data_IF_978569732301
#
_entry.id   IF_978569732301
#
_cell.length_a   1.000
_cell.length_b   1.000
_cell.length_c   1.000
_cell.angle_alpha   90.00
_cell.angle_beta   90.00
_cell.angle_gamma   90.00
#
_symmetry.space_group_name_H-M   'P 1'
#
loop_
_entity.id
_entity.type
_entity.pdbx_description
1 polymer ?
#
# COMPACT_ATOMS: atom_id res chain seq x y z
N UNK A 1 -18.21 -4.10 -15.82
CA UNK A 1 -19.37 -3.94 -14.99
C UNK A 1 -18.74 -2.70 -14.15
N UNK A 2 -19.62 -1.89 -13.64
CA UNK A 2 -19.96 -1.43 -13.36
C UNK A 2 -20.05 -1.84 -11.36
N UNK A 3 -18.92 -1.80 -10.91
CA UNK A 3 -19.17 -2.18 -9.20
C UNK A 3 -20.49 -1.42 -8.63
N UNK A 4 -21.56 -1.50 -8.32
CA UNK A 4 -22.27 -1.25 -6.82
C UNK A 4 -21.74 -1.49 -5.77
N UNK A 5 -21.46 -0.63 -4.97
CA UNK A 5 -20.49 -0.23 -3.65
C UNK A 5 -21.80 -1.64 -2.67
N UNK A 6 -23.17 -0.81 -2.43
CA UNK A 6 -24.26 -1.70 -1.58
C UNK A 6 -24.41 -2.51 -2.11
N UNK A 7 -24.23 -3.56 -3.04
CA UNK A 7 -23.98 -5.05 -3.36
C UNK A 7 -23.21 -5.84 -3.46
N UNK A 8 -21.72 -4.86 -3.04
CA UNK A 8 -20.43 -5.81 -3.07
C UNK A 8 -19.87 -6.11 -1.97
N UNK A 9 -18.81 -7.01 -1.54
CA UNK A 9 -18.36 -7.03 -0.22
C UNK A 9 -19.12 -7.78 0.87
N UNK A 10 -20.04 -8.73 0.34
CA UNK A 10 -20.85 -9.31 1.73
C UNK A 10 -20.18 -10.35 2.00
N UNK A 11 -19.07 -11.16 1.22
CA UNK A 11 -18.99 -12.65 1.57
C UNK A 11 -17.36 -12.42 1.52
N UNK A 12 -16.39 -13.53 2.51
CA UNK A 12 -15.36 -13.62 2.23
C UNK A 12 -14.37 -14.27 0.71
N UNK A 13 -15.11 -14.56 -0.16
CA UNK A 13 -14.43 -14.54 -1.21
C UNK A 13 -14.51 -13.18 -1.85
N UNK A 14 -15.67 -12.66 -2.14
CA UNK A 14 -15.35 -11.08 -2.66
C UNK A 14 -14.71 -10.29 -1.75
N UNK A 15 -14.51 -10.40 -0.64
CA UNK A 15 -13.42 -9.65 0.33
C UNK A 15 -11.71 -10.38 -0.76
N UNK A 16 -11.76 -10.93 -0.40
CA UNK A 16 -10.40 -12.25 -1.22
C UNK A 16 -10.24 -11.88 -2.72
N UNK A 17 -10.93 -11.78 -3.54
CA UNK A 17 -10.79 -11.33 -4.74
C UNK A 17 -10.45 -10.13 -5.00
N UNK A 18 -11.03 -9.08 -4.04
CA UNK A 18 -10.65 -7.72 -4.12
C UNK A 18 -10.00 -7.44 -3.51
N UNK A 19 -9.11 -7.67 -2.51
CA UNK A 19 -7.89 -7.62 -2.13
C UNK A 19 -6.56 -8.09 -2.61
N UNK A 20 -7.01 -9.40 -3.64
CA UNK A 20 -5.57 -9.94 -4.62
C UNK A 20 -5.23 -9.22 -5.35
N UNK A 21 -6.06 -7.83 -5.94
CA UNK A 21 -5.25 -7.11 -6.89
C UNK A 21 -4.34 -6.33 -6.45
N UNK A 22 -4.15 -5.97 -5.11
CA UNK A 22 -3.44 -5.06 -4.44
C UNK A 22 -1.45 -5.68 -4.72
N UNK A 23 -1.26 -6.77 -4.13
CA UNK A 23 -0.52 -8.26 -4.43
C UNK A 23 0.06 -7.25 -5.88
N UNK A 24 -0.67 -7.42 -7.05
CA UNK A 24 -0.21 -7.51 -8.00
C UNK A 24 0.10 -5.54 -8.63
N UNK A 25 -0.78 -5.35 -8.24
CA UNK A 25 -0.43 -4.14 -8.34
C UNK A 25 0.96 -3.29 -7.17
N UNK A 26 1.16 -3.66 -6.25
CA UNK A 26 1.74 -2.81 -5.45
C UNK A 26 3.29 -3.63 -4.86
N UNK A 27 3.36 -5.03 -5.12
CA UNK A 27 4.36 -5.71 -4.64
C UNK A 27 5.47 -5.99 -6.23
N UNK A 28 6.30 -5.67 -6.13
CA UNK A 28 7.57 -5.40 -6.55
C UNK A 28 7.73 -7.43 -7.85
N UNK A 29 7.79 -6.79 -8.94
CA UNK A 29 8.30 -8.32 -9.59
C UNK A 29 9.46 -9.12 -9.27
N UNK A 30 9.84 -9.95 -9.46
CA UNK A 30 10.68 -10.60 -8.80
C UNK A 30 12.11 -10.08 -10.54
N UNK A 31 11.66 -9.83 -10.59
CA UNK A 31 12.60 -9.17 -12.21
C UNK A 31 13.19 -8.42 -11.41
N UNK A 32 11.95 -7.03 -11.00
CA UNK A 32 12.53 -6.18 -10.28
C UNK A 32 13.79 -6.14 -8.98
N UNK A 33 13.08 -6.99 -8.29
CA UNK A 33 14.16 -7.24 -6.91
C UNK A 33 15.57 -7.29 -7.38
N UNK A 34 15.60 -8.20 -8.37
CA UNK A 34 17.35 -8.69 -8.74
C UNK A 34 17.71 -7.95 -9.71
N UNK A 35 17.00 -6.67 -10.38
CA UNK A 35 17.38 -5.73 -11.44
C UNK A 35 17.91 -4.12 -10.26
N UNK A 36 17.73 -4.06 -9.11
CA UNK A 36 17.95 -2.96 -8.52
C UNK A 36 19.42 -2.66 -8.88
N UNK A 37 19.90 -1.56 -8.93
CA UNK A 37 21.30 -1.50 -8.71
C UNK A 37 22.05 -0.85 -7.46
N UNK A 38 22.57 -2.04 -6.81
CA UNK A 38 23.10 -2.19 -5.32
C UNK A 38 24.72 -2.33 -5.36
N UNK A 39 25.31 -1.85 -4.25
CA UNK A 39 26.72 -2.20 -4.25
C UNK A 39 27.40 -3.98 -4.43
N UNK A 40 25.75 -4.54 -4.84
CA UNK A 40 25.73 -6.43 -4.70
C UNK A 40 25.30 -6.68 -5.81
N UNK A 41 24.70 -5.86 -6.31
CA UNK A 41 24.66 -6.30 -8.22
C UNK A 41 25.15 -5.18 -8.92
N UNK A 42 25.77 -5.23 -9.59
CA UNK A 42 26.62 -4.46 -10.47
C UNK A 42 26.31 -4.96 -12.36
N UNK A 43 24.89 -4.03 -12.42
CA UNK A 43 24.50 -3.83 -14.55
C UNK A 43 25.54 -3.31 -15.07
N UNK A 44 25.44 -3.68 -16.41
CA UNK A 44 26.06 -3.03 -17.37
C UNK A 44 26.23 -1.38 -17.71
N UNK A 45 24.58 -0.56 -16.97
CA UNK A 45 24.41 0.51 -17.05
C UNK A 45 24.29 1.04 -15.74
N UNK A 46 25.42 1.82 -15.43
CA UNK A 46 24.71 2.59 -14.27
C UNK A 46 23.52 3.10 -14.09
N UNK A 47 23.02 2.96 -13.02
CA UNK A 47 21.67 3.75 -12.54
C UNK A 47 21.64 5.22 -12.97
N UNK A 48 20.99 6.09 -13.19
CA UNK A 48 21.38 7.81 -13.37
C UNK A 48 21.95 8.49 -12.19
N UNK A 49 20.70 7.65 -10.68
CA UNK A 49 21.44 8.20 -9.50
C UNK A 49 22.78 8.19 -9.04
N UNK A 50 23.12 6.37 -9.62
CA UNK A 50 24.33 6.54 -9.10
C UNK A 50 25.89 7.13 -9.98
N UNK A 51 25.31 7.78 -11.03
CA UNK A 51 26.27 8.58 -12.21
C UNK A 51 25.99 9.87 -11.70
N UNK A 52 24.93 10.43 -10.57
CA UNK A 52 24.92 11.62 -10.73
C UNK A 52 23.88 12.33 -11.87
N UNK A 53 23.78 11.38 -12.41
CA UNK A 53 22.80 12.37 -13.65
C UNK A 53 21.19 12.28 -13.81
N UNK A 54 20.70 12.12 -12.79
CA UNK A 54 19.23 12.04 -12.76
C UNK A 54 18.75 13.37 -13.11
N UNK A 55 17.93 12.95 -14.06
CA UNK A 55 16.89 14.26 -13.98
C UNK A 55 15.39 13.70 -13.75
N UNK A 56 15.38 15.16 -12.96
CA UNK A 56 13.73 14.68 -12.35
C UNK A 56 12.60 14.71 -13.06
N UNK A 57 12.19 14.50 -13.36
CA UNK A 57 11.06 14.51 -14.93
C UNK A 57 10.36 15.33 -14.59
N UNK A 58 9.40 16.27 -15.14
CA UNK A 58 8.70 17.22 -14.81
C UNK A 58 7.41 16.74 -14.63
N UNK A 59 7.27 16.00 -15.23
CA UNK A 59 5.65 14.60 -15.02
C UNK A 59 6.06 13.72 -14.61
N UNK A 60 4.83 13.16 -13.54
CA UNK A 60 4.49 11.40 -13.15
C UNK A 60 5.15 11.50 -11.87
N UNK A 61 6.43 11.07 -12.18
CA UNK A 61 7.69 10.99 -11.31
C UNK A 61 6.99 9.81 -10.17
N UNK A 62 6.05 8.78 -10.69
CA UNK A 62 5.42 8.19 -9.45
C UNK A 62 4.52 9.00 -8.64
N UNK A 63 4.16 9.94 -8.80
CA UNK A 63 3.27 10.72 -8.08
C UNK A 63 1.81 10.06 -8.56
N UNK A 64 1.77 8.45 -8.24
CA UNK A 64 0.04 8.07 -8.31
C UNK A 64 -0.01 7.43 -7.10
N UNK A 65 -2.07 7.58 -6.99
CA UNK A 65 -2.39 7.22 -6.18
C UNK A 65 -3.54 6.66 -6.25
N UNK A 66 -3.58 5.88 -7.51
CA UNK A 66 -5.02 5.28 -8.28
C UNK A 66 -5.10 3.51 -6.94
N UNK A 67 -3.87 3.26 -6.81
CA UNK A 67 -3.60 1.79 -5.86
C UNK A 67 -3.76 1.99 -4.65
N UNK A 68 -4.16 3.49 -4.20
CA UNK A 68 -4.57 3.75 -2.52
C UNK A 68 -5.72 4.47 -2.28
N UNK A 69 -6.61 4.85 -3.78
CA UNK A 69 -7.60 5.30 -4.05
C UNK A 69 -8.29 3.43 -3.82
N UNK A 70 -8.24 2.31 -4.87
CA UNK A 70 -8.43 1.07 -4.87
C UNK A 70 -8.44 0.69 -3.32
N UNK A 71 -7.24 0.88 -2.73
CA UNK A 71 -7.40 0.09 -1.05
C UNK A 71 -8.29 1.06 -0.53
N UNK A 72 -8.31 1.97 -0.32
CA UNK A 72 -9.50 3.01 0.67
C UNK A 72 -10.74 2.83 0.10
N UNK A 73 -11.15 2.65 -1.11
CA UNK A 73 -12.75 2.08 -1.99
C UNK A 73 -12.93 0.84 -0.55
N UNK A 74 -11.58 -0.24 -0.62
CA UNK A 74 -12.17 -1.59 0.22
C UNK A 74 -12.42 -1.20 1.06
N UNK A 75 -11.74 -0.51 2.25
CA UNK A 75 -12.22 -0.11 3.47
C UNK A 75 -13.10 0.51 4.00
N UNK A 76 -13.44 1.49 3.03
CA UNK A 76 -14.79 2.30 2.92
C UNK A 76 -16.09 1.20 2.83
N UNK A 77 -16.38 0.48 2.18
CA UNK A 77 -16.75 -1.12 1.65
C UNK A 77 -16.96 -2.09 2.77
N UNK A 78 -16.11 -2.64 3.17
CA UNK A 78 -15.62 -3.56 3.66
C UNK A 78 -16.57 -4.18 4.58
N UNK A 79 -17.08 -3.23 5.58
CA UNK A 79 -18.60 -3.44 6.68
C UNK A 79 -19.63 -3.73 6.24
N UNK A 80 -19.59 -4.22 4.74
CA UNK A 80 -21.08 -4.90 3.66
C UNK A 80 -21.00 -6.56 4.69
N UNK A 81 -19.87 -7.25 5.10
CA UNK A 81 -19.10 -8.37 5.17
C UNK A 81 -19.51 -8.09 6.79
N UNK A 82 -21.12 -9.12 6.71
CA UNK A 82 -20.90 -9.43 8.71
C UNK A 82 -20.30 -10.45 9.10
N UNK A 83 -19.65 -11.14 8.66
CA UNK A 83 -18.33 -11.99 9.03
C UNK A 83 -17.12 -11.44 9.79
N UNK A 84 -17.40 -10.42 10.78
CA UNK A 84 -16.32 -10.34 11.19
C UNK A 84 -14.59 -10.62 11.30
N UNK A 85 -14.75 -11.96 11.34
CA UNK A 85 -13.12 -12.63 11.01
C UNK A 85 -12.49 -12.59 9.83
N UNK A 86 -13.58 -12.51 8.75
CA UNK A 86 -13.44 -12.45 7.64
C UNK A 86 -12.78 -10.99 7.30
N UNK A 87 -13.58 -10.51 7.86
CA UNK A 87 -13.34 -8.93 7.41
C UNK A 87 -12.51 -8.19 7.94
N UNK A 88 -11.75 -8.27 9.17
CA UNK A 88 -10.42 -8.14 10.27
C UNK A 88 -9.46 -8.74 9.54
N UNK A 89 -9.31 -9.53 9.05
CA UNK A 89 -8.36 -10.37 7.84
C UNK A 89 -8.21 -9.64 6.95
N UNK A 90 -9.05 -9.47 6.04
CA UNK A 90 -8.62 -9.03 4.76
C UNK A 90 -8.49 -7.31 4.99
N UNK A 91 -9.39 -6.49 5.76
CA UNK A 91 -9.03 -5.07 6.22
C UNK A 91 -7.81 -4.85 6.78
N UNK A 92 -6.93 -6.23 7.33
CA UNK A 92 -5.38 -6.46 7.76
C UNK A 92 -4.50 -6.61 6.71
N UNK A 93 -4.83 -6.87 5.40
CA UNK A 93 -4.38 -7.03 4.17
C UNK A 93 -4.39 -5.80 3.46
N UNK A 94 -5.47 -4.79 3.53
CA UNK A 94 -5.68 -3.98 2.82
C UNK A 94 -4.35 -2.39 3.83
N UNK A 95 -5.03 -2.53 5.45
CA UNK A 95 -4.29 -1.79 5.82
C UNK A 95 -3.08 -1.76 5.71
N UNK A 96 -2.17 -3.44 5.72
CA UNK A 96 -0.83 -3.63 5.45
C UNK A 96 -0.44 -2.93 3.99
N UNK A 97 -1.28 -3.13 2.79
CA UNK A 97 -0.99 -2.55 1.53
C UNK A 97 -1.13 -0.83 1.63
N UNK A 98 -1.54 -0.49 2.46
CA UNK A 98 -2.04 1.00 2.87
C UNK A 98 -0.61 1.53 3.14
N UNK A 99 0.11 0.86 4.16
CA UNK A 99 1.12 1.22 5.26
C UNK A 99 2.37 1.17 3.79
N UNK A 100 2.26 -0.20 3.62
CA UNK A 100 3.49 -0.57 2.29
C UNK A 100 3.70 0.73 1.23
N UNK A 101 1.89 1.60 0.44
CA UNK A 101 1.86 2.22 -0.46
C UNK A 101 2.82 3.42 0.36
N UNK A 102 2.46 4.12 1.15
CA UNK A 102 2.91 5.44 2.23
C UNK A 102 4.35 5.08 2.31
N UNK A 103 4.43 3.59 3.02
CA UNK A 103 6.66 4.08 3.02
C UNK A 103 7.05 3.99 1.93
N UNK A 104 6.66 3.32 0.76
CA UNK A 104 7.13 4.20 -0.41
C UNK A 104 7.52 5.41 -1.23
N UNK A 105 6.31 6.10 -0.57
CA UNK A 105 5.90 7.12 -0.97
C UNK A 105 6.85 8.43 0.03
N UNK A 106 6.77 7.95 1.41
CA UNK A 106 7.54 8.47 2.46
C UNK A 106 9.07 8.72 2.10
N UNK A 107 9.95 7.34 1.36
CA UNK A 107 11.29 7.62 1.10
C UNK A 107 11.67 8.13 -0.15
N UNK A 108 10.53 8.56 -0.97
CA UNK A 108 10.69 9.37 -2.29
C UNK A 108 10.55 10.39 -1.69
N UNK A 109 9.42 10.96 -1.24
CA UNK A 109 8.84 12.31 -1.24
C UNK A 109 8.78 13.22 0.30
N UNK A 110 9.46 12.50 1.30
CA UNK A 110 9.19 12.95 2.58
C UNK A 110 7.80 13.10 2.99
N UNK A 111 7.52 14.58 3.02
CA UNK A 111 5.92 15.27 3.11
C UNK A 111 4.87 14.42 1.97
N UNK A 112 3.83 14.02 1.89
CA UNK A 112 3.00 13.51 1.65
C UNK A 112 1.60 13.60 1.75
N UNK A 113 0.07 13.74 1.03
CA UNK A 113 -1.07 14.01 1.60
C UNK A 113 -1.60 12.94 2.17
N UNK A 114 -2.15 12.20 2.95
CA UNK A 114 -2.80 11.23 3.77
C UNK A 114 -3.91 11.10 3.00
N UNK A 115 -4.83 10.34 2.76
CA UNK A 115 -5.88 9.96 2.40
C UNK A 115 -6.57 8.83 3.01
N UNK A 116 -7.12 8.56 4.11
CA UNK A 116 -7.60 7.68 4.53
C UNK A 116 -8.96 7.17 3.84
N UNK A 117 -10.08 7.51 2.60
CA UNK A 117 -11.06 7.39 2.09
C UNK A 117 -10.49 7.62 0.21
N UNK A 118 -11.59 6.98 -0.27
CA UNK A 118 -11.69 7.02 -1.67
C UNK A 118 -12.39 8.62 -2.17
N UNK A 119 -11.51 9.58 -2.37
CA UNK A 119 -11.73 10.59 -2.98
C UNK A 119 -12.65 10.47 -4.51
N UNK A 120 -13.34 11.46 -5.03
CA UNK A 120 -13.93 11.31 -6.16
C UNK A 120 -13.20 12.87 -6.71
N UNK A 121 -13.26 12.76 -8.02
CA UNK A 121 -12.04 13.54 -8.66
C UNK A 121 -12.12 14.88 -8.69
N UNK A 122 -13.74 15.48 -8.12
CA UNK A 122 -13.71 16.46 -7.76
C UNK A 122 -14.02 17.08 -6.00
N UNK A 123 -13.41 16.52 -5.37
CA UNK A 123 -13.05 15.98 -4.03
C UNK A 123 -12.13 17.37 -3.67
N UNK A 124 -12.15 18.65 -2.85
CA UNK A 124 -11.27 19.20 -2.85
C UNK A 124 -10.28 18.90 -1.53
N UNK A 125 -10.39 17.89 -1.45
CA UNK A 125 -9.18 17.26 -0.90
C UNK A 125 -8.14 16.33 -1.50
N UNK A 126 -8.78 16.53 -2.35
CA UNK A 126 -7.28 16.09 -3.81
C UNK A 126 -5.85 17.32 -3.78
N UNK A 127 -6.90 18.53 -3.50
CA UNK A 127 -5.47 20.04 -3.67
C UNK A 127 -5.09 20.12 -1.99
N UNK A 128 -5.35 19.84 -0.51
CA UNK A 128 -5.03 19.59 0.01
C UNK A 128 -3.33 19.22 0.09
N UNK A 129 -2.86 20.21 1.15
CA UNK A 129 -1.26 20.67 1.19
C UNK A 129 -0.93 18.94 2.15
N UNK A 130 0.45 18.72 1.43
CA UNK A 130 0.90 17.78 2.19
C UNK A 130 1.02 17.54 3.50
N UNK A 131 0.89 16.56 4.69
CA UNK A 131 0.98 16.20 5.70
C UNK A 131 2.18 15.79 6.25
N UNK A 132 2.96 16.25 7.33
CA UNK A 132 4.36 16.07 7.30
C UNK A 132 4.64 14.44 7.57
N UNK A 133 5.46 14.09 7.51
CA UNK A 133 5.82 12.91 7.53
C UNK A 133 5.94 11.76 8.81
N UNK A 134 6.37 12.39 10.03
CA UNK A 134 5.98 12.47 11.31
C UNK A 134 4.44 12.00 10.84
N UNK A 135 3.57 12.68 10.95
CA UNK A 135 2.07 12.01 10.80
C UNK A 135 1.83 11.06 10.01
N UNK A 136 1.90 11.30 9.11
CA UNK A 136 1.98 9.95 7.91
C UNK A 136 2.26 8.71 8.46
N UNK A 137 3.86 8.61 9.13
CA UNK A 137 4.46 7.60 9.75
C UNK A 137 3.88 6.81 10.95
N UNK A 138 2.72 7.88 11.66
CA UNK A 138 2.13 7.50 12.45
C UNK A 138 1.09 6.84 12.70
N UNK A 139 0.29 7.40 10.83
CA UNK A 139 -0.71 6.50 10.83
C UNK A 139 -0.72 5.07 10.01
N UNK A 140 0.94 4.89 9.38
CA UNK A 140 1.09 3.77 8.84
C UNK A 140 1.61 2.62 10.04
N UNK A 141 1.37 3.50 11.09
CA UNK A 141 2.16 2.71 12.30
C UNK A 141 0.85 1.87 13.03
N UNK A 142 -0.46 3.14 13.11
CA UNK A 142 -1.88 2.31 13.72
C UNK A 142 -2.07 1.37 12.22
N UNK A 143 -2.11 1.46 10.70
CA UNK A 143 -2.24 0.74 10.05
C UNK A 143 -1.85 -0.61 10.38
N UNK A 144 -0.33 -1.02 10.45
CA UNK A 144 0.55 -2.29 10.83
C UNK A 144 0.00 -2.62 12.32
N UNK A 145 -0.02 -2.18 13.13
CA UNK A 145 -0.88 -2.60 14.07
C UNK A 145 -1.97 -3.17 14.13
N UNK A 146 -3.20 -2.85 13.29
CA UNK A 146 -4.44 -3.60 12.88
C UNK A 146 -3.95 -4.62 12.20
N UNK A 147 -2.72 -4.77 11.34
CA UNK A 147 -2.48 -5.55 10.36
C UNK A 147 -1.83 -6.73 10.86
N UNK A 148 -0.92 -6.92 12.05
CA UNK A 148 -0.30 -7.73 13.07
C UNK A 148 -1.28 -7.73 13.71
N UNK A 149 -2.35 -7.79 14.14
CA UNK A 149 -3.54 -8.12 15.16
C UNK A 149 -4.55 -8.97 14.10
N UNK A 150 -5.16 -9.03 13.18
CA UNK A 150 -5.78 -9.45 12.18
C UNK A 150 -5.11 -10.62 11.11
N UNK A 151 -3.98 -10.37 10.46
CA UNK A 151 -3.54 -11.15 10.00
C UNK A 151 -3.21 -12.81 10.26
N UNK A 152 -3.29 -13.86 9.39
CA UNK A 152 -3.27 -15.03 10.24
C UNK A 152 -1.48 -15.18 10.41
N UNK A 153 -1.02 -15.93 11.43
CA UNK A 153 -0.45 -16.63 12.35
C UNK A 153 0.57 -17.61 11.51
N UNK A 154 -0.28 -18.63 10.62
CA UNK A 154 0.44 -19.63 9.83
C UNK A 154 1.05 -19.51 8.72
N UNK A 155 2.07 -19.39 8.46
CA UNK A 155 3.12 -19.20 7.64
C UNK A 155 2.06 -19.86 5.73
N UNK A 156 1.84 -18.47 4.94
CA UNK A 156 1.79 -19.42 3.59
C UNK A 156 2.69 -18.34 2.58
N UNK A 157 3.30 -19.39 1.42
CA UNK A 157 4.24 -18.34 0.98
C UNK A 157 3.38 -17.31 -0.17
N UNK A 158 2.04 -17.55 -0.42
CA UNK A 158 1.51 -16.38 -1.57
C UNK A 158 0.41 -15.98 -0.70
N UNK A 159 0.43 -15.66 0.82
CA UNK A 159 -0.64 -14.51 1.50
C UNK A 159 0.09 -13.74 2.45
N UNK A 160 -0.02 -12.17 2.68
CA UNK A 160 0.20 -11.95 4.03
C UNK A 160 0.13 -12.51 5.37
N UNK A 161 1.03 -12.74 6.06
CA UNK A 161 0.94 -13.19 7.31
C UNK A 161 1.39 -12.07 8.52
N UNK A 162 1.09 -11.92 9.47
CA UNK A 162 1.48 -11.00 10.46
C UNK A 162 2.72 -10.96 11.12
N UNK A 163 4.24 -12.17 10.57
CA UNK A 163 5.23 -11.88 10.33
C UNK A 163 5.93 -11.24 8.94
N UNK A 164 4.98 -11.16 7.86
CA UNK A 164 5.23 -9.75 7.29
C UNK A 164 4.95 -8.25 7.70
N UNK A 165 3.80 -8.31 8.29
CA UNK A 165 3.31 -6.87 8.77
C UNK A 165 4.69 -6.59 10.01
N UNK A 166 5.16 -7.33 10.39
CA UNK A 166 5.91 -6.94 11.56
C UNK A 166 7.72 -6.64 10.60
N UNK A 167 7.74 -7.29 9.97
CA UNK A 167 8.87 -6.88 9.16
C UNK A 167 9.05 -5.63 8.63
N UNK A 168 7.71 -5.28 8.32
CA UNK A 168 7.36 -3.93 7.23
C UNK A 168 7.51 -2.76 8.73
N UNK A 169 6.45 -3.32 9.53
CA UNK A 169 6.97 -2.57 10.74
C UNK A 169 8.41 -1.80 11.19
N UNK A 170 9.07 -2.97 11.58
CA UNK A 170 10.51 -3.03 12.16
C UNK A 170 11.08 -2.38 11.26
N UNK A 171 10.86 -1.82 9.52
CA UNK A 171 11.59 -1.42 8.81
C UNK A 171 10.99 0.39 8.63
N UNK A 172 10.10 0.50 9.12
CA UNK A 172 9.67 1.99 9.12
C UNK A 172 9.77 2.32 10.58
N UNK A 173 10.05 1.86 11.79
CA UNK A 173 10.63 2.10 12.86
C UNK A 173 12.08 2.78 13.02
N UNK A 174 12.70 2.27 11.66
CA UNK A 174 14.16 2.31 11.32
C UNK A 174 14.50 4.15 10.50
#
# INVERSE_FOLDING_TARGET
>A
PILYPDVYFKTEDELRLFTNQFYNNLVPSAVDIYSESSDLIVKSDLMLEMSGQRIIPDEGNGWNFTALRDINFYLQYSHNCTEVNARNRYDGVARFFRAYFYFEKVKRYGDIPWYDKALDSDDPELYKARDSREFVMQKMLEDLDFAIANLPKTKNAYVLTRWTALALKSRVCL
#
